data_IF_250372981070
#
_entry.id   IF_250372981070
#
_cell.length_a   1.000
_cell.length_b   1.000
_cell.length_c   1.000
_cell.angle_alpha   90.00
_cell.angle_beta   90.00
_cell.angle_gamma   90.00
#
_symmetry.space_group_name_H-M   'P 1'
#
loop_
_entity.id
_entity.type
_entity.pdbx_description
1 polymer ?
#
# COMPACT_ATOMS: atom_id res chain seq x y z
N UNK A 1 -0.92 -6.57 -15.26
CA UNK A 1 -2.32 -6.31 -13.99
C UNK A 1 -3.71 -6.77 -14.74
N UNK A 2 -3.89 -6.53 -15.81
CA UNK A 2 -5.14 -6.55 -16.71
C UNK A 2 -5.83 -8.22 -16.57
N UNK A 3 -5.22 -9.22 -16.18
CA UNK A 3 -6.02 -10.71 -16.63
C UNK A 3 -6.06 -11.44 -15.80
N UNK A 4 -6.19 -11.28 -14.50
CA UNK A 4 -6.08 -12.13 -12.65
C UNK A 4 -7.29 -11.94 -12.83
N UNK A 5 -8.56 -11.47 -12.95
CA UNK A 5 -9.62 -10.98 -12.07
C UNK A 5 -9.58 -10.09 -10.32
N UNK A 6 -8.29 -9.84 -10.61
CA UNK A 6 -8.38 -8.69 -9.36
C UNK A 6 -8.51 -7.42 -10.13
N UNK A 7 -9.48 -7.32 -9.34
CA UNK A 7 -10.05 -5.82 -9.07
C UNK A 7 -9.41 -4.65 -8.33
N UNK A 8 -8.59 -3.85 -9.42
CA UNK A 8 -7.75 -2.52 -8.25
C UNK A 8 -8.57 -1.35 -8.42
N UNK A 9 -9.00 -0.59 -7.16
CA UNK A 9 -9.41 0.62 -7.36
C UNK A 9 -8.65 1.56 -6.44
N UNK A 10 -8.36 2.53 -6.76
CA UNK A 10 -7.04 3.98 -6.72
C UNK A 10 -8.20 4.84 -6.41
N UNK A 11 -7.46 5.05 -4.78
CA UNK A 11 -8.77 6.14 -4.16
C UNK A 11 -7.73 7.19 -4.01
N UNK A 12 -7.41 8.45 -4.64
CA UNK A 12 -6.64 9.31 -4.66
C UNK A 12 -6.98 10.10 -3.20
N UNK A 13 -8.35 10.62 -2.69
CA UNK A 13 -8.42 11.43 -1.73
C UNK A 13 -8.74 10.77 0.18
N UNK A 14 -8.82 11.53 0.84
CA UNK A 14 -9.42 11.22 2.46
C UNK A 14 -10.93 11.07 2.11
N UNK A 15 -11.87 11.78 1.58
CA UNK A 15 -13.07 11.58 1.18
C UNK A 15 -14.23 10.72 0.64
N UNK A 16 -12.97 10.11 -0.76
CA UNK A 16 -13.25 8.99 -1.11
C UNK A 16 -12.68 7.77 -0.51
N UNK A 17 -12.15 7.89 -0.06
CA UNK A 17 -11.54 6.88 1.58
C UNK A 17 -12.29 6.47 2.45
N UNK A 18 -13.07 7.80 3.10
CA UNK A 18 -14.28 7.87 3.87
C UNK A 18 -15.54 7.21 3.23
N UNK A 19 -15.69 7.49 2.09
CA UNK A 19 -16.83 7.02 1.37
C UNK A 19 -16.40 5.48 1.27
N UNK A 20 -15.73 5.01 0.98
CA UNK A 20 -15.35 3.25 0.24
C UNK A 20 -15.35 2.89 1.73
N UNK A 21 -14.57 3.04 3.17
CA UNK A 21 -14.62 1.97 4.14
C UNK A 21 -15.99 1.84 4.63
N UNK A 22 -16.83 2.42 3.84
CA UNK A 22 -18.64 1.85 3.97
C UNK A 22 -18.77 0.64 3.29
N UNK A 23 -18.57 0.64 2.35
CA UNK A 23 -18.63 -0.61 1.41
C UNK A 23 -17.08 -2.09 1.70
N UNK A 24 -16.70 -1.61 2.07
CA UNK A 24 -15.25 -2.27 2.54
C UNK A 24 -15.35 -3.28 3.54
N UNK A 25 -15.04 -5.21 3.24
CA UNK A 25 -15.47 -6.24 3.96
C UNK A 25 -14.54 -6.80 4.16
N UNK A 26 -14.33 -7.85 4.97
CA UNK A 26 -13.30 -8.57 5.41
C UNK A 26 -12.32 -9.36 3.76
N UNK A 27 -12.96 -9.07 2.77
CA UNK A 27 -12.70 -10.16 1.68
C UNK A 27 -11.93 -8.94 1.03
N UNK A 28 -11.75 -7.59 1.34
CA UNK A 28 -10.67 -7.02 0.62
C UNK A 28 -9.35 -6.63 1.34
N UNK A 29 -8.86 -5.98 0.66
CA UNK A 29 -7.34 -5.51 0.56
C UNK A 29 -6.87 -4.35 0.67
N UNK A 30 -6.35 -3.39 1.88
CA UNK A 30 -6.75 -1.85 1.54
C UNK A 30 -4.91 -1.94 1.10
N UNK A 31 -4.00 -1.61 0.21
CA UNK A 31 -2.84 -0.43 0.37
C UNK A 31 -3.30 1.02 0.35
N UNK A 32 -2.03 1.32 1.42
CA UNK A 32 -2.06 2.48 1.22
C UNK A 32 -0.26 3.06 1.73
N UNK A 33 -0.26 3.92 0.60
CA UNK A 33 0.84 3.97 0.00
C UNK A 33 1.01 5.43 0.91
N UNK A 34 2.66 5.43 1.45
CA UNK A 34 3.01 6.59 1.54
C UNK A 34 4.65 7.16 1.83
N UNK A 35 4.95 7.99 1.74
CA UNK A 35 6.77 8.32 1.64
C UNK A 35 6.95 8.70 3.42
N UNK A 36 6.38 9.32 4.40
CA UNK A 36 6.35 8.96 5.71
C UNK A 36 6.08 8.43 6.41
N UNK A 37 4.68 7.41 6.26
CA UNK A 37 4.05 6.74 7.03
C UNK A 37 3.03 7.31 7.91
N UNK A 38 3.54 8.93 8.31
CA UNK A 38 2.22 9.70 8.67
C UNK A 38 0.67 9.71 8.41
N UNK A 39 -0.15 9.04 9.15
CA UNK A 39 -1.72 8.76 8.26
C UNK A 39 -2.81 9.91 9.60
N UNK A 40 -2.31 10.92 10.38
CA UNK A 40 -2.91 11.24 11.29
C UNK A 40 -4.29 12.04 10.56
N UNK A 41 -4.36 12.58 9.47
CA UNK A 41 -5.48 12.79 8.61
C UNK A 41 -6.49 11.57 8.48
N UNK A 42 -5.93 10.30 8.34
CA UNK A 42 -6.59 9.52 8.17
C UNK A 42 -6.72 7.90 9.19
N UNK A 43 -6.43 8.29 9.56
CA UNK A 43 -6.09 7.03 11.07
C UNK A 43 -7.55 6.66 11.40
N UNK A 44 -8.23 7.42 12.22
CA UNK A 44 -9.54 7.18 12.72
C UNK A 44 -10.63 6.23 11.04
N UNK A 45 -10.24 6.32 9.82
CA UNK A 45 -11.01 5.63 9.03
C UNK A 45 -10.30 4.21 9.08
N UNK A 46 -8.67 4.59 8.95
CA UNK A 46 -7.64 3.12 8.69
C UNK A 46 -8.40 1.99 9.83
N UNK A 47 -8.05 2.38 10.87
CA UNK A 47 -8.99 1.81 12.35
C UNK A 47 -10.10 1.47 12.22
N UNK A 48 -11.04 2.53 11.69
CA UNK A 48 -12.39 1.86 11.58
C UNK A 48 -12.38 0.97 10.36
N UNK A 49 -11.46 0.52 9.41
CA UNK A 49 -11.76 -0.44 8.36
C UNK A 49 -11.01 -1.60 9.08
N UNK A 50 -9.86 -1.24 9.79
CA UNK A 50 -9.03 -2.18 10.03
C UNK A 50 -10.18 -3.18 11.05
N UNK A 51 -10.87 -2.59 11.87
CA UNK A 51 -12.00 -3.27 13.04
C UNK A 51 -12.88 -3.84 12.45
N UNK A 52 -13.36 -3.30 11.32
CA UNK A 52 -14.29 -4.67 9.89
C UNK A 52 -13.64 -5.87 9.91
N UNK A 53 -12.15 -5.59 9.46
CA UNK A 53 -12.08 -7.09 9.28
C UNK A 53 -11.49 -7.10 8.20
N UNK A 54 -11.51 -5.67 7.47
CA UNK A 54 -10.39 -5.74 6.42
C UNK A 54 -9.00 -5.71 6.71
N UNK A 55 -8.02 -6.44 5.81
CA UNK A 55 -6.98 -6.22 5.97
C UNK A 55 -5.86 -5.06 5.16
N UNK A 56 -5.02 -4.95 5.73
CA UNK A 56 -4.01 -3.17 5.43
C UNK A 56 -3.09 -3.57 5.57
N UNK A 57 -2.41 -3.35 4.40
CA UNK A 57 -1.21 -3.56 4.00
C UNK A 57 -0.16 -1.91 3.75
N UNK A 58 0.65 -1.82 4.64
CA UNK A 58 1.22 -0.40 4.68
C UNK A 58 2.13 -0.57 3.23
N UNK A 59 2.75 0.42 2.47
CA UNK A 59 3.88 0.39 1.80
C UNK A 59 4.78 1.67 1.89
N UNK A 60 5.74 1.76 2.87
CA UNK A 60 6.54 3.06 3.84
C UNK A 60 8.07 2.80 3.09
N UNK A 61 8.50 4.02 3.20
CA UNK A 61 9.83 4.27 3.34
C UNK A 61 10.50 3.10 4.64
N UNK A 62 11.46 2.30 4.57
CA UNK A 62 11.73 1.66 5.64
C UNK A 62 11.77 2.96 7.15
N UNK A 63 11.30 2.28 8.02
CA UNK A 63 11.67 3.02 9.30
C UNK A 63 10.09 2.88 10.37
N UNK A 64 10.58 3.31 11.42
CA UNK A 64 9.09 3.48 12.42
C UNK A 64 8.13 3.98 12.23
N UNK A 65 6.89 3.97 11.85
CA UNK A 65 5.79 5.07 11.22
C UNK A 65 4.37 4.72 11.77
N UNK A 66 3.68 5.18 11.99
CA UNK A 66 2.34 5.06 12.39
C UNK A 66 1.30 4.23 11.23
N UNK A 67 1.69 4.41 10.05
CA UNK A 67 1.05 3.84 8.94
C UNK A 67 0.99 2.13 9.40
N UNK A 68 2.38 1.92 9.57
CA UNK A 68 2.95 0.45 9.68
C UNK A 68 2.81 0.14 10.93
N UNK A 69 1.85 0.30 11.88
CA UNK A 69 2.22 0.24 13.18
C UNK A 69 0.44 -0.30 13.07
N UNK A 70 -0.33 0.49 12.05
CA UNK A 70 -1.90 0.01 11.81
C UNK A 70 -1.47 -1.26 10.97
N UNK A 71 -1.20 -1.55 10.36
CA UNK A 71 -0.98 -2.58 9.07
C UNK A 71 -0.92 -3.91 9.67
N UNK A 72 -1.48 -5.05 9.09
CA UNK A 72 -1.44 -6.34 9.34
C UNK A 72 0.17 -6.27 8.73
N UNK A 73 0.34 -6.19 7.31
CA UNK A 73 1.63 -5.77 6.68
C UNK A 73 2.33 -5.03 6.62
N UNK A 74 3.58 -4.73 6.11
CA UNK A 74 4.46 -3.61 6.07
C UNK A 74 5.61 -4.40 4.73
N UNK A 75 5.53 -3.40 3.91
CA UNK A 75 6.04 -3.58 2.64
C UNK A 75 6.73 -2.19 2.58
N UNK A 76 8.44 -2.26 3.47
CA UNK A 76 9.21 -1.38 3.21
C UNK A 76 10.43 -0.85 1.65
N UNK A 77 10.35 0.53 1.35
CA UNK A 77 11.28 0.81 0.43
C UNK A 77 12.50 1.57 0.73
N UNK A 78 13.32 1.80 0.11
CA UNK A 78 14.59 2.97 0.22
C UNK A 78 14.76 4.01 -0.60
N UNK A 79 14.63 5.06 -0.26
CA UNK A 79 14.52 6.44 -1.05
C UNK A 79 16.18 6.95 -1.67
N UNK A 80 16.46 7.06 -2.47
CA UNK A 80 17.62 7.85 -3.27
C UNK A 80 17.98 9.08 -3.37
N UNK A 81 18.21 10.09 -2.61
CA UNK A 81 17.94 11.41 -2.99
C UNK A 81 19.09 11.58 -4.31
N UNK A 82 18.95 12.25 -5.25
CA UNK A 82 19.49 12.18 -6.73
C UNK A 82 20.45 14.01 -6.59
N UNK A 83 19.67 14.53 -6.21
CA UNK A 83 20.61 15.96 -5.84
C UNK A 83 19.72 16.08 -4.67
N UNK A 84 20.42 17.34 -3.83
CA UNK A 84 20.42 17.92 -2.48
C UNK A 84 20.53 19.52 -2.77
N UNK A 85 20.90 19.56 -4.02
CA UNK A 85 21.30 20.78 -4.58
C UNK A 85 20.07 21.60 -5.33
N UNK A 86 19.45 22.80 -4.98
CA UNK A 86 18.27 22.68 -5.26
C UNK A 86 16.61 22.39 -4.64
N UNK A 87 15.91 22.85 -3.71
CA UNK A 87 14.31 22.11 -3.14
C UNK A 87 13.59 21.33 -3.78
N UNK A 88 13.96 20.90 -4.71
CA UNK A 88 13.08 20.13 -5.83
C UNK A 88 14.04 18.43 -5.18
N UNK A 89 12.78 18.46 -4.37
CA UNK A 89 12.88 17.20 -4.01
C UNK A 89 12.93 15.81 -4.92
N UNK A 90 14.29 15.83 -5.20
CA UNK A 90 14.24 14.40 -6.35
C UNK A 90 14.68 13.47 -6.18
N UNK A 91 13.82 12.80 -5.13
CA UNK A 91 13.32 11.58 -4.80
C UNK A 91 13.38 10.48 -5.62
N UNK A 92 14.44 9.49 -5.43
CA UNK A 92 14.15 8.33 -6.82
C UNK A 92 13.25 7.10 -5.61
N UNK A 93 12.29 6.55 -6.81
CA UNK A 93 11.41 5.43 -6.08
C UNK A 93 11.54 3.84 -6.50
N UNK A 94 13.06 4.01 -6.86
CA UNK A 94 13.27 2.52 -7.74
C UNK A 94 12.90 1.51 -7.12
N UNK A 95 13.01 1.47 -5.50
CA UNK A 95 13.07 0.32 -5.01
C UNK A 95 11.24 0.15 -4.52
N UNK A 96 10.92 1.34 -4.16
CA UNK A 96 9.32 1.06 -4.62
C UNK A 96 8.95 0.42 -5.90
N UNK A 97 9.11 0.69 -6.41
CA UNK A 97 8.95 0.35 -8.12
C UNK A 97 9.17 -1.47 -7.71
N UNK A 98 10.64 -1.86 -7.66
CA UNK A 98 11.28 -3.25 -7.68
C UNK A 98 10.28 -4.10 -6.19
N UNK A 99 9.72 -3.47 -5.24
CA UNK A 99 8.95 -4.05 -4.45
C UNK A 99 7.91 -4.30 -4.65
N UNK A 100 6.79 -3.31 -5.88
CA UNK A 100 5.85 -3.91 -6.26
C UNK A 100 5.97 -4.76 -7.27
N UNK A 101 7.11 -4.84 -7.91
CA UNK A 101 7.52 -6.22 -8.82
C UNK A 101 7.56 -7.43 -8.53
N UNK A 102 7.96 -7.61 -7.48
CA UNK A 102 8.26 -8.24 -6.83
C UNK A 102 7.16 -9.34 -6.14
N UNK A 103 6.47 -8.42 -5.46
CA UNK A 103 4.99 -8.72 -4.83
C UNK A 103 4.07 -9.34 -6.12
N UNK A 104 4.29 -8.19 -7.27
CA UNK A 104 3.33 -8.61 -8.51
C UNK A 104 3.83 -10.01 -8.49
N UNK A 105 5.05 -10.42 -9.34
CA UNK A 105 5.95 -11.54 -9.75
C UNK A 105 5.29 -12.35 -8.66
N UNK A 106 5.84 -12.68 -7.33
CA UNK A 106 5.45 -13.71 -6.32
C UNK A 106 3.45 -13.82 -6.54
N UNK A 107 2.75 -12.62 -6.48
CA UNK A 107 1.53 -13.30 -6.76
C UNK A 107 1.26 -14.14 -8.36
N UNK A 108 1.65 -13.99 -9.43
CA UNK A 108 1.67 -14.61 -10.17
C UNK A 108 2.30 -16.15 -10.01
N UNK A 109 3.34 -16.35 -9.72
CA UNK A 109 3.52 -17.49 -9.42
C UNK A 109 2.78 -18.64 -8.56
N UNK A 110 2.17 -17.95 -7.33
CA UNK A 110 1.09 -18.54 -6.29
C UNK A 110 0.19 -18.68 -7.13
N UNK A 111 -0.29 -18.05 -8.02
CA UNK A 111 -1.74 -18.28 -8.45
C UNK A 111 -1.82 -19.43 -9.82
N UNK A 112 -0.39 -19.34 -10.62
CA UNK A 112 -0.31 -20.30 -11.61
C UNK A 112 0.07 -21.65 -11.24
N UNK A 113 0.85 -21.71 -9.78
CA UNK A 113 0.71 -23.09 -8.94
C UNK A 113 -0.85 -23.76 -8.45
N UNK A 114 -1.24 -22.68 -8.17
CA UNK A 114 -2.79 -22.91 -7.53
C UNK A 114 -3.63 -23.13 -9.09
N UNK A 115 -3.41 -22.86 -10.21
CA UNK A 115 -4.19 -23.12 -11.33
C UNK A 115 -3.75 -24.68 -11.84
N UNK A 116 -3.07 -25.36 -11.22
CA UNK A 116 -2.02 -27.10 -11.84
C UNK A 116 -2.74 -27.88 -11.52
N UNK A 117 -3.24 -27.79 -10.52
CA UNK A 117 -4.14 -28.86 -9.28
C UNK A 117 -5.45 -28.94 -9.71
#
# INVERSE_FOLDING_TARGET
>A
MWNLGIYIIVVPEKNELDLISKALTSNDLLFVISLSGRVDRIDDTLRRIHMKGTQLVSVTRFGQNNLASLSDYSLYYQVTNINDVNELNNSSFCTLNLALSLLYEGYINYYKQSSVD
#
